data_IF_932818444053
#
_entry.id   IF_932818444053
#
_cell.length_a   1.000
_cell.length_b   1.000
_cell.length_c   1.000
_cell.angle_alpha   90.00
_cell.angle_beta   90.00
_cell.angle_gamma   90.00
#
_symmetry.space_group_name_H-M   'P 1'
#
loop_
_entity.id
_entity.type
_entity.pdbx_description
1 polymer ?
#
# COMPACT_ATOMS: atom_id res chain seq x y z
N UNK A 1 43.21 16.79 64.91
CA UNK A 1 42.40 17.59 64.01
C UNK A 1 41.66 16.58 63.25
N UNK A 2 42.67 15.17 62.74
CA UNK A 2 41.80 14.31 62.06
C UNK A 2 40.28 13.66 62.00
N UNK A 3 39.79 13.59 63.11
CA UNK A 3 38.45 13.49 63.64
C UNK A 3 37.25 13.79 62.84
N UNK A 4 37.52 15.72 63.17
CA UNK A 4 36.83 16.85 62.98
C UNK A 4 36.16 16.86 61.37
N UNK A 5 37.38 16.82 60.57
CA UNK A 5 37.49 16.61 59.21
C UNK A 5 36.53 15.07 58.77
N UNK A 6 36.67 14.16 59.17
CA UNK A 6 36.36 12.94 59.12
C UNK A 6 34.55 13.48 59.16
N UNK A 7 34.09 13.58 60.30
CA UNK A 7 32.69 13.94 60.51
C UNK A 7 32.05 15.24 59.71
N UNK A 8 32.63 16.28 58.84
CA UNK A 8 32.50 17.17 57.78
C UNK A 8 32.34 16.45 56.21
N UNK A 9 33.34 15.69 56.41
CA UNK A 9 33.43 14.75 54.79
C UNK A 9 31.93 14.05 55.03
N UNK A 10 31.61 13.07 56.03
CA UNK A 10 30.21 11.98 56.20
C UNK A 10 29.15 12.95 56.26
N UNK A 11 29.05 14.14 56.86
CA UNK A 11 27.75 15.20 56.80
C UNK A 11 27.35 15.57 54.98
N UNK A 12 28.48 15.97 54.34
CA UNK A 12 28.72 16.63 53.39
C UNK A 12 28.32 15.57 52.12
N UNK A 13 28.30 14.06 52.50
CA UNK A 13 28.36 12.96 52.07
C UNK A 13 26.91 12.92 51.76
N UNK A 14 26.26 12.46 52.99
CA UNK A 14 25.08 12.30 53.22
C UNK A 14 24.08 13.64 52.81
N UNK A 15 24.79 14.46 52.72
CA UNK A 15 23.53 15.91 52.50
C UNK A 15 23.80 15.60 50.88
N UNK A 16 24.64 15.67 50.35
CA UNK A 16 24.89 15.31 48.68
C UNK A 16 24.04 14.06 48.13
N UNK A 17 23.95 12.70 49.37
CA UNK A 17 23.25 11.43 48.62
C UNK A 17 21.57 12.30 48.88
N UNK A 18 21.19 12.90 49.92
CA UNK A 18 19.74 13.32 50.59
C UNK A 18 19.29 13.97 48.87
N UNK A 19 19.85 15.27 48.63
CA UNK A 19 19.85 15.91 47.83
C UNK A 19 19.56 15.01 46.17
N UNK A 20 20.31 14.06 45.84
CA UNK A 20 20.33 13.49 45.03
C UNK A 20 19.09 12.40 44.98
N UNK A 21 18.62 12.02 46.01
CA UNK A 21 17.76 11.03 46.44
C UNK A 21 16.23 11.73 45.91
N UNK A 22 16.24 12.99 46.76
CA UNK A 22 15.34 13.96 46.59
C UNK A 22 14.68 14.71 45.08
N UNK A 23 16.12 14.25 44.53
CA UNK A 23 16.17 15.52 43.44
C UNK A 23 15.12 14.09 41.99
N UNK A 24 16.06 12.87 42.59
CA UNK A 24 15.65 11.57 41.78
C UNK A 24 14.24 11.17 41.88
N UNK A 25 13.68 10.77 43.17
CA UNK A 25 12.11 10.72 43.34
C UNK A 25 11.32 11.57 43.03
N UNK A 26 11.91 13.30 42.88
CA UNK A 26 10.76 13.89 42.01
C UNK A 26 10.85 13.82 40.49
N UNK A 27 11.96 13.43 40.01
CA UNK A 27 11.82 13.25 38.93
C UNK A 27 11.31 11.77 38.32
N UNK A 28 11.56 10.65 39.22
CA UNK A 28 10.66 9.60 39.23
C UNK A 28 9.38 9.63 39.20
N UNK A 29 8.90 10.47 40.16
CA UNK A 29 7.21 10.54 40.66
C UNK A 29 6.53 11.42 39.45
N UNK A 30 7.49 12.34 38.59
CA UNK A 30 6.90 13.21 37.14
C UNK A 30 6.43 12.21 36.32
N UNK A 31 7.38 11.18 36.46
CA UNK A 31 7.62 10.37 35.11
C UNK A 31 6.04 8.90 35.19
N UNK A 32 5.87 8.88 36.64
CA UNK A 32 4.77 7.89 36.45
C UNK A 32 3.59 8.42 36.29
N UNK A 33 3.77 9.50 37.25
CA UNK A 33 1.95 10.85 36.92
C UNK A 33 1.91 11.06 35.44
N UNK A 34 3.02 11.38 34.60
CA UNK A 34 2.95 11.62 33.05
C UNK A 34 2.72 10.31 31.98
N UNK A 35 3.27 9.13 32.30
CA UNK A 35 2.85 7.80 31.67
C UNK A 35 1.59 7.31 32.12
N UNK A 36 1.10 7.59 32.93
CA UNK A 36 -0.43 7.18 33.08
C UNK A 36 -1.58 8.19 32.68
N UNK A 37 -0.97 9.39 32.21
CA UNK A 37 -2.56 10.28 31.39
C UNK A 37 -1.47 10.20 29.52
N UNK A 38 -0.62 10.08 29.64
CA UNK A 38 -0.13 9.60 28.09
C UNK A 38 -0.50 7.99 27.36
N UNK A 39 0.02 7.04 28.39
CA UNK A 39 -0.71 5.92 28.40
C UNK A 39 -2.17 5.85 27.93
N UNK A 40 -2.87 6.84 28.37
CA UNK A 40 -4.61 6.79 28.89
C UNK A 40 -4.97 7.47 27.59
N UNK A 41 -4.05 8.47 27.19
CA UNK A 41 -5.15 9.42 25.87
C UNK A 41 -3.85 8.84 24.77
N UNK A 42 -3.10 8.01 25.00
CA UNK A 42 -2.69 6.74 23.88
C UNK A 42 -3.61 5.46 23.23
N UNK A 43 -3.82 5.10 25.01
CA UNK A 43 -5.30 3.96 24.77
C UNK A 43 -6.91 4.92 24.51
N UNK A 44 -7.21 6.04 24.56
CA UNK A 44 -7.98 6.68 23.65
C UNK A 44 -7.98 7.37 22.37
N UNK A 45 -6.77 7.88 22.16
CA UNK A 45 -6.49 8.13 20.73
C UNK A 45 -6.42 6.85 20.53
N UNK A 46 -5.79 5.03 20.65
CA UNK A 46 -5.92 3.81 19.83
C UNK A 46 -6.88 3.18 19.91
N UNK A 47 -7.97 3.66 20.59
CA UNK A 47 -9.80 3.42 21.11
C UNK A 47 -10.62 4.13 19.80
N UNK A 48 -9.81 5.77 19.88
CA UNK A 48 -10.38 6.60 18.96
C UNK A 48 -9.50 6.43 17.29
N UNK A 49 -8.98 6.01 17.38
CA UNK A 49 -8.37 5.78 16.27
C UNK A 49 -8.99 4.22 15.03
N UNK A 50 -9.47 3.66 15.76
CA UNK A 50 -10.47 2.67 15.31
C UNK A 50 -11.21 3.33 14.04
N UNK A 51 -11.48 4.56 13.87
CA UNK A 51 -12.47 5.56 13.07
C UNK A 51 -11.83 7.18 12.81
N UNK A 52 -10.72 7.41 12.20
CA UNK A 52 -10.68 8.59 12.13
C UNK A 52 -11.29 9.66 11.47
N UNK A 53 -12.79 9.53 11.09
CA UNK A 53 -13.29 10.58 10.59
C UNK A 53 -14.90 10.10 11.80
N UNK A 54 -15.26 10.65 11.91
CA UNK A 54 -16.32 10.88 13.15
C UNK A 54 -18.22 11.08 11.22
N UNK A 55 -17.91 9.69 10.88
CA UNK A 55 -19.14 9.81 9.67
C UNK A 55 -20.56 9.53 10.73
N UNK A 56 -21.45 10.16 10.30
CA UNK A 56 -22.84 10.45 10.69
C UNK A 56 -23.71 8.76 9.48
N UNK A 57 -24.11 7.46 10.63
CA UNK A 57 -24.22 6.33 9.24
C UNK A 57 -25.26 6.66 8.22
N UNK A 58 -25.76 7.97 8.74
CA UNK A 58 -27.37 8.57 7.59
C UNK A 58 -26.74 9.12 6.71
N UNK A 59 -25.62 9.71 6.83
CA UNK A 59 -24.95 10.79 5.92
C UNK A 59 -25.26 10.43 4.26
N UNK A 60 -25.70 10.86 3.45
CA UNK A 60 -25.74 10.58 2.11
C UNK A 60 -24.13 9.94 1.56
N UNK A 61 -24.58 8.84 1.03
CA UNK A 61 -23.10 8.49 0.17
C UNK A 61 -23.08 8.39 -1.53
N UNK A 62 -22.87 10.00 -1.54
CA UNK A 62 -23.40 10.50 -3.12
C UNK A 62 -22.16 11.25 -3.74
N UNK A 63 -20.66 10.94 -2.59
CA UNK A 63 -19.46 11.21 -3.23
C UNK A 63 -18.45 10.12 -4.15
N UNK A 64 -18.35 10.16 -5.39
CA UNK A 64 -17.86 8.88 -6.44
C UNK A 64 -16.41 9.17 -5.41
N UNK A 65 -16.11 8.19 -5.41
CA UNK A 65 -14.13 8.45 -5.41
C UNK A 65 -13.88 8.15 -6.83
N UNK A 66 -12.49 8.48 -6.79
CA UNK A 66 -12.05 8.88 -8.43
C UNK A 66 -11.21 8.06 -8.67
N UNK A 67 -10.50 7.48 -7.89
CA UNK A 67 -9.43 5.73 -8.22
C UNK A 67 -10.54 4.58 -8.10
N UNK A 68 -11.81 3.82 -7.14
CA UNK A 68 -12.67 2.91 -7.20
C UNK A 68 -13.73 2.86 -7.68
N UNK A 69 -14.15 4.61 -7.98
CA UNK A 69 -15.57 4.41 -8.33
C UNK A 69 -16.40 4.30 -6.18
N UNK A 70 -15.91 4.06 -5.79
CA UNK A 70 -16.83 3.76 -4.44
C UNK A 70 -17.97 4.99 -3.94
N UNK A 71 -18.71 4.95 -3.48
CA UNK A 71 -19.73 5.91 -3.02
C UNK A 71 -19.18 6.08 -1.56
N UNK A 72 -18.80 7.48 -1.75
CA UNK A 72 -18.85 7.57 0.35
C UNK A 72 -19.74 8.99 0.63
N UNK A 73 -19.44 9.57 1.69
CA UNK A 73 -19.94 10.58 2.34
C UNK A 73 -19.07 11.91 1.79
N UNK A 74 -19.63 12.81 2.01
CA UNK A 74 -19.01 14.81 2.08
C UNK A 74 -17.80 14.73 2.79
N UNK A 75 -17.85 14.14 3.84
CA UNK A 75 -17.03 14.24 5.30
C UNK A 75 -15.96 13.36 4.64
N UNK A 76 -16.33 12.02 4.01
CA UNK A 76 -15.15 11.15 3.73
C UNK A 76 -14.26 11.60 2.54
N UNK A 77 -14.62 12.52 1.61
CA UNK A 77 -14.37 13.73 0.33
C UNK A 77 -13.35 14.33 0.85
N UNK A 78 -13.78 15.13 1.39
CA UNK A 78 -12.80 16.42 2.43
C UNK A 78 -11.94 15.62 2.76
N UNK A 79 -11.64 14.55 3.00
CA UNK A 79 -10.89 14.21 3.87
C UNK A 79 -9.49 13.61 2.96
N UNK A 80 -9.91 13.08 1.71
CA UNK A 80 -8.85 12.26 0.83
C UNK A 80 -8.46 13.46 -0.08
N UNK A 81 -9.11 14.67 -0.45
CA UNK A 81 -9.25 15.97 -1.35
C UNK A 81 -7.72 16.50 -0.61
N UNK A 82 -6.98 16.54 0.76
CA UNK A 82 -6.43 16.89 1.45
C UNK A 82 -5.00 16.24 1.06
N UNK A 83 -5.18 14.94 0.38
CA UNK A 83 -4.16 14.09 0.10
C UNK A 83 -3.94 13.82 -1.00
N UNK A 84 -2.45 13.08 -1.17
CA UNK A 84 -2.15 12.57 -2.43
C UNK A 84 -2.45 10.64 -2.22
N UNK A 85 -2.63 10.15 -2.96
CA UNK A 85 -2.75 8.85 -3.11
C UNK A 85 -1.39 8.14 -2.47
N UNK A 86 -1.36 7.45 -1.68
CA UNK A 86 -0.36 6.04 -1.35
C UNK A 86 -0.07 5.41 -2.33
N UNK A 87 0.87 5.01 -3.40
CA UNK A 87 1.46 4.00 -3.58
C UNK A 87 2.42 2.65 -3.02
N UNK A 88 2.20 1.67 -2.57
CA UNK A 88 2.76 1.00 -1.70
C UNK A 88 3.22 -0.24 -2.19
N UNK A 89 4.59 -0.87 -2.05
CA UNK A 89 5.41 -1.72 -2.11
C UNK A 89 5.16 -2.94 -1.42
N UNK A 90 4.64 -3.72 -1.51
CA UNK A 90 4.42 -4.56 -0.92
C UNK A 90 4.85 -6.14 -1.15
N UNK A 91 5.53 -6.90 -0.34
CA UNK A 91 6.53 -8.34 -0.33
C UNK A 91 5.41 -9.37 -0.80
N UNK A 92 5.55 -10.35 -1.72
CA UNK A 92 4.58 -11.62 -1.69
C UNK A 92 5.39 -13.08 -1.94
N UNK A 93 6.32 -12.95 -1.21
CA UNK A 93 7.21 -14.29 -1.11
C UNK A 93 6.20 -15.70 -0.49
N UNK A 94 6.12 -16.41 -0.37
CA UNK A 94 5.40 -17.37 0.42
C UNK A 94 5.53 -17.45 2.18
N UNK A 95 6.71 -16.79 2.63
CA UNK A 95 7.36 -16.45 4.32
C UNK A 95 6.65 -15.02 4.72
N UNK A 96 6.01 -14.49 3.59
CA UNK A 96 5.86 -12.93 3.78
C UNK A 96 4.01 -13.26 4.35
N UNK A 97 3.28 -14.04 3.65
CA UNK A 97 2.16 -14.14 3.73
C UNK A 97 1.56 -14.35 4.84
N UNK A 98 0.34 -14.25 5.65
CA UNK A 98 -0.34 -13.14 5.02
C UNK A 98 -0.03 -11.86 4.97
N UNK A 99 -0.36 -11.25 3.95
CA UNK A 99 -0.06 -9.70 3.69
C UNK A 99 -1.11 -8.99 4.56
N UNK A 100 -0.76 -7.77 5.10
CA UNK A 100 -2.05 -6.65 5.73
C UNK A 100 -1.84 -5.84 4.82
N UNK A 101 -3.24 -5.48 4.98
CA UNK A 101 -4.08 -4.08 4.30
C UNK A 101 -4.35 -4.13 2.69
N UNK A 102 -4.36 -5.27 1.72
CA UNK A 102 -4.68 -5.11 0.73
C UNK A 102 -5.65 -5.19 0.48
N UNK A 103 -6.78 -5.34 1.26
CA UNK A 103 -8.38 -5.44 1.24
C UNK A 103 -8.93 -4.12 1.44
N UNK A 104 -8.30 -3.68 1.55
CA UNK A 104 -8.06 -1.52 1.56
C UNK A 104 -7.54 -1.10 0.69
N UNK A 105 -7.19 -1.48 -0.20
CA UNK A 105 -6.32 -0.66 -1.62
C UNK A 105 -7.84 -0.90 -2.70
N UNK A 106 -7.54 0.99 -3.40
CA UNK A 106 -8.22 0.84 -4.31
C UNK A 106 -8.11 0.27 -5.16
N UNK A 107 -6.47 0.43 -5.55
CA UNK A 107 -6.31 -0.56 -6.65
C UNK A 107 -5.09 -1.20 -6.09
N UNK A 108 -5.10 -2.89 -6.90
CA UNK A 108 -3.73 -3.31 -6.89
C UNK A 108 -2.88 -4.02 -8.35
N UNK A 109 -1.46 -3.26 -8.19
CA UNK A 109 -0.71 -4.20 -9.19
C UNK A 109 0.03 -5.32 -8.56
N UNK A 110 0.20 -6.36 -9.45
CA UNK A 110 0.83 -7.91 -9.45
C UNK A 110 1.71 -7.97 -10.51
N UNK A 111 3.05 -7.85 -10.20
CA UNK A 111 3.97 -8.30 -11.28
C UNK A 111 5.02 -9.43 -11.13
N UNK A 112 5.96 -10.02 -11.78
CA UNK A 112 7.01 -10.88 -10.93
C UNK A 112 8.04 -9.90 -10.85
N UNK A 113 8.65 -10.01 -9.29
CA UNK A 113 9.50 -8.77 -9.20
C UNK A 113 10.83 -9.49 -9.28
N UNK A 114 11.60 -10.47 -9.41
CA UNK A 114 12.76 -10.91 -9.06
C UNK A 114 12.58 -12.78 -9.32
N UNK A 115 12.86 -13.09 -10.34
CA UNK A 115 12.86 -15.45 -10.28
C UNK A 115 11.73 -16.04 -9.89
N UNK A 116 10.54 -15.02 -10.73
CA UNK A 116 9.34 -15.82 -10.29
C UNK A 116 8.84 -15.14 -8.93
N UNK A 117 9.45 -14.91 -8.56
CA UNK A 117 8.30 -14.24 -6.84
C UNK A 117 7.41 -13.15 -7.99
N UNK A 118 6.06 -12.90 -7.41
CA UNK A 118 5.56 -11.80 -7.82
C UNK A 118 5.46 -10.50 -6.54
N UNK A 119 5.00 -9.75 -6.86
CA UNK A 119 5.09 -8.41 -5.66
C UNK A 119 4.00 -7.22 -6.03
N UNK A 120 3.30 -7.04 -5.02
CA UNK A 120 2.36 -6.34 -4.86
C UNK A 120 2.91 -4.75 -5.13
N UNK A 121 2.19 -3.57 -5.82
CA UNK A 121 2.10 -2.59 -5.59
C UNK A 121 0.55 -1.74 -5.97
N UNK A 122 0.56 -1.33 -4.11
CA UNK A 122 -1.05 -1.09 -3.93
C UNK A 122 -1.18 0.37 -3.38
N UNK A 123 -2.49 0.69 -3.61
CA UNK A 123 -3.05 2.23 -4.07
C UNK A 123 -3.80 2.18 -3.18
N UNK A 124 -4.02 3.26 -2.08
CA UNK A 124 -4.23 3.55 -1.00
C UNK A 124 -5.05 5.02 -0.68
N UNK A 125 -6.51 5.37 -0.94
CA UNK A 125 -6.80 6.62 -1.30
C UNK A 125 -8.25 6.84 -0.51
N UNK A 126 -9.37 6.52 -1.02
CA UNK A 126 -10.68 6.80 -0.45
C UNK A 126 -11.24 6.08 0.59
N UNK A 127 -10.68 4.72 0.72
CA UNK A 127 -11.20 3.46 1.56
C UNK A 127 -10.80 3.31 2.59
N UNK A 128 -8.72 4.43 2.73
CA UNK A 128 -8.16 4.34 3.62
C UNK A 128 -8.48 5.45 4.88
N UNK A 129 -9.24 6.22 4.28
CA UNK A 129 -9.65 7.60 5.04
C UNK A 129 -10.77 7.00 5.94
N UNK A 130 -10.99 6.14 6.31
CA UNK A 130 -12.29 5.95 7.52
C UNK A 130 -11.33 5.59 8.80
N UNK A 131 -10.08 4.63 8.66
CA UNK A 131 -9.12 4.09 9.56
C UNK A 131 -8.17 3.87 8.94
N UNK A 132 -6.87 4.07 9.87
CA UNK A 132 -5.67 3.52 10.18
C UNK A 132 -5.32 2.15 9.29
N UNK A 133 -4.85 2.05 8.11
CA UNK A 133 -4.85 0.60 7.76
C UNK A 133 -3.33 0.43 8.01
N UNK A 134 -3.31 -0.48 8.62
CA UNK A 134 -1.44 -1.63 8.88
C UNK A 134 -1.28 -2.14 7.35
N UNK A 135 -0.21 -1.93 6.95
CA UNK A 135 0.46 -2.44 5.23
C UNK A 135 1.51 -2.55 6.14
N UNK A 136 1.79 -4.14 5.34
CA UNK A 136 2.69 -4.82 5.84
C UNK A 136 3.03 -6.70 4.80
N UNK A 137 4.14 -6.88 4.52
CA UNK A 137 5.62 -6.32 4.95
C UNK A 137 5.48 -5.51 3.84
N UNK A 138 6.31 -4.05 3.79
CA UNK A 138 6.83 -3.17 2.69
C UNK A 138 7.78 -3.60 2.51
N UNK A 139 8.28 -3.59 0.76
CA UNK A 139 9.30 -3.99 0.03
C UNK A 139 9.84 -3.19 -1.00
N UNK A 140 10.82 -3.77 -1.73
CA UNK A 140 11.67 -2.68 -2.46
C UNK A 140 11.03 -2.50 -3.78
N UNK A 141 11.46 -0.92 -3.94
CA UNK A 141 11.34 -0.50 -5.78
C UNK A 141 11.59 -1.30 -6.71
N UNK A 142 10.84 -1.58 -8.01
CA UNK A 142 11.48 -1.98 -9.07
C UNK A 142 10.92 -0.86 -10.05
N UNK A 143 11.40 -0.77 -11.60
CA UNK A 143 11.24 0.57 -12.15
C UNK A 143 10.35 0.49 -12.98
N UNK A 144 9.09 -0.84 -13.07
CA UNK A 144 7.64 -0.90 -14.14
C UNK A 144 6.76 -0.63 -13.00
N UNK A 145 7.11 -0.31 -11.65
CA UNK A 145 6.00 -0.07 -10.63
C UNK A 145 6.17 1.08 -10.16
N UNK A 146 7.67 1.76 -10.36
CA UNK A 146 7.52 3.74 -10.54
C UNK A 146 6.77 4.07 -11.85
N UNK A 147 6.79 3.35 -13.00
CA UNK A 147 6.17 3.29 -13.93
C UNK A 147 4.47 3.37 -14.00
N UNK A 148 4.12 2.83 -13.28
CA UNK A 148 2.65 2.51 -13.34
C UNK A 148 1.63 3.49 -12.27
N UNK A 149 3.14 3.66 -10.98
CA UNK A 149 2.83 4.37 -9.50
C UNK A 149 2.74 5.83 -10.62
N UNK A 150 3.36 6.50 -11.23
CA UNK A 150 3.43 7.47 -12.15
C UNK A 150 2.13 8.06 -12.76
N UNK A 151 0.86 7.08 -13.20
CA UNK A 151 -0.21 7.27 -13.49
C UNK A 151 -0.86 7.87 -12.72
N UNK A 152 -1.09 7.28 -11.50
CA UNK A 152 -1.59 8.43 -10.36
C UNK A 152 -1.34 9.62 -9.83
N UNK A 153 -0.07 10.06 -10.87
CA UNK A 153 -0.27 11.87 -10.91
C UNK A 153 0.67 12.06 -9.55
N UNK A 154 1.92 11.42 -9.00
CA UNK A 154 2.71 12.40 -8.35
C UNK A 154 1.87 11.40 -6.89
N UNK A 155 1.72 10.19 -7.04
CA UNK A 155 1.51 8.97 -5.48
C UNK A 155 2.49 9.68 -4.49
N UNK A 156 2.45 9.40 -3.27
CA UNK A 156 3.49 8.96 -2.10
C UNK A 156 4.03 7.69 -2.72
N UNK A 157 4.81 7.51 -2.97
CA UNK A 157 5.45 6.24 -3.47
C UNK A 157 6.37 5.86 -2.00
N UNK A 158 5.88 4.46 -1.51
CA UNK A 158 6.07 4.08 -0.87
C UNK A 158 6.94 2.45 -0.19
N UNK A 159 8.10 2.74 -0.12
CA UNK A 159 9.25 1.33 -0.62
C UNK A 159 10.09 1.06 1.24
N UNK A 160 10.58 -0.01 0.52
CA UNK A 160 12.22 -0.41 1.36
C UNK A 160 13.27 -0.34 0.49
N UNK A 161 13.95 0.40 0.53
CA UNK A 161 15.12 0.30 -1.12
C UNK A 161 14.49 0.00 -1.99
N UNK A 162 15.65 -0.60 -2.69
CA UNK A 162 15.11 -1.13 -3.91
C UNK A 162 16.04 -1.35 -5.02
N UNK A 163 15.51 -1.78 -6.50
CA UNK A 163 17.22 -2.22 -7.38
C UNK A 163 17.93 -1.25 -7.61
N UNK A 164 19.18 -1.36 -7.62
CA UNK A 164 19.88 0.19 -7.26
C UNK A 164 21.04 -0.11 -7.91
N UNK A 165 21.23 -1.66 -9.41
CA UNK A 165 22.73 -1.88 -10.21
C UNK A 165 22.08 -0.75 -11.37
N UNK A 166 23.01 0.13 -11.66
CA UNK A 166 23.28 1.13 -12.94
C UNK A 166 22.72 -0.01 -13.94
N UNK A 167 21.96 0.47 -14.57
CA UNK A 167 21.49 0.11 -15.89
C UNK A 167 19.85 0.06 -15.92
N UNK A 168 18.64 -0.57 -16.39
CA UNK A 168 17.72 -0.42 -16.71
C UNK A 168 16.98 -0.92 -15.92
N UNK A 169 17.33 -1.60 -14.77
CA UNK A 169 16.58 -2.20 -13.14
C UNK A 169 16.90 -1.06 -12.23
N UNK A 170 17.38 -0.39 -12.42
CA UNK A 170 17.82 1.22 -11.41
C UNK A 170 16.63 1.68 -10.72
N UNK A 171 15.94 1.40 -10.07
CA UNK A 171 14.66 1.82 -9.65
C UNK A 171 14.93 3.17 -9.00
N UNK A 172 15.91 2.82 -8.38
CA UNK A 172 15.97 3.98 -7.16
C UNK A 172 17.01 5.14 -7.74
N UNK A 173 18.14 4.96 -8.84
CA UNK A 173 18.52 5.95 -9.90
C UNK A 173 16.76 6.44 -10.65
N UNK A 174 15.96 5.92 -11.56
CA UNK A 174 14.88 6.05 -12.02
C UNK A 174 13.82 6.70 -10.62
N UNK A 175 13.68 7.13 -9.74
CA UNK A 175 13.16 8.04 -8.48
C UNK A 175 13.89 9.03 -8.76
N UNK A 176 14.90 8.94 -8.22
CA UNK A 176 16.09 10.18 -8.51
C UNK A 176 16.05 10.42 -9.72
N UNK A 177 15.74 10.00 -10.63
CA UNK A 177 15.61 10.72 -12.27
C UNK A 177 14.55 11.69 -12.92
N UNK A 178 13.39 11.15 -11.84
CA UNK A 178 12.16 11.35 -12.03
C UNK A 178 11.87 13.05 -10.81
N UNK A 179 12.80 13.49 -10.23
CA UNK A 179 13.03 14.10 -8.93
C UNK A 179 11.77 14.00 -7.89
N UNK A 180 11.53 13.02 -7.80
CA UNK A 180 10.97 11.89 -6.65
C UNK A 180 11.07 11.90 -5.37
N UNK A 181 12.14 12.05 -5.32
CA UNK A 181 13.14 12.10 -3.78
C UNK A 181 12.85 12.99 -2.96
N UNK A 182 12.34 14.23 -3.50
CA UNK A 182 12.29 15.70 -2.77
C UNK A 182 10.65 16.21 -3.15
N UNK A 183 9.91 15.47 -3.37
CA UNK A 183 8.13 15.47 -3.65
C UNK A 183 7.22 14.49 -3.20
N UNK A 184 7.77 12.94 -3.27
CA UNK A 184 6.61 11.63 -3.29
C UNK A 184 7.14 10.98 -2.62
N UNK A 185 9.05 11.02 -2.37
CA UNK A 185 9.43 9.75 -2.54
C UNK A 185 9.44 9.05 -0.94
N UNK A 186 8.83 8.11 -0.44
CA UNK A 186 8.90 7.59 1.23
C UNK A 186 9.77 6.37 0.95
N UNK A 187 11.08 6.65 1.06
CA UNK A 187 11.61 5.05 1.48
C UNK A 187 12.03 4.95 2.73
N UNK A 188 11.79 3.75 3.74
CA UNK A 188 11.96 3.11 4.97
C UNK A 188 13.46 3.81 5.15
N UNK A 189 14.33 3.98 4.02
CA UNK A 189 16.19 4.01 4.78
C UNK A 189 16.16 5.44 5.05
N UNK A 190 15.39 6.59 4.17
CA UNK A 190 15.38 7.76 4.53
C UNK A 190 14.31 8.54 5.66
N UNK A 191 12.96 7.69 6.16
CA UNK A 191 12.48 8.12 7.20
C UNK A 191 12.20 7.29 8.26
N UNK A 192 12.40 5.95 8.29
CA UNK A 192 13.04 5.19 9.45
C UNK A 192 11.66 5.19 10.13
N UNK A 193 12.14 4.92 11.66
CA UNK A 193 11.08 4.66 13.02
C UNK A 193 10.88 6.31 13.25
N UNK A 194 9.27 6.80 13.69
CA UNK A 194 8.12 5.46 14.00
C UNK A 194 7.45 5.13 12.57
N UNK A 195 7.58 5.70 11.51
CA UNK A 195 7.06 5.64 10.41
C UNK A 195 7.07 4.03 9.73
N UNK A 196 8.38 3.57 9.74
CA UNK A 196 8.41 2.15 9.54
C UNK A 196 8.91 1.50 10.63
N UNK A 197 7.99 0.35 11.24
CA UNK A 197 8.58 -0.73 12.44
C UNK A 197 8.85 -2.38 11.96
N UNK A 198 9.81 -2.69 12.75
CA UNK A 198 10.19 -3.64 12.00
C UNK A 198 9.58 -4.91 13.22
N UNK A 199 8.18 -5.61 12.64
CA UNK A 199 8.11 -6.33 13.47
C UNK A 199 8.23 -7.99 12.76
N UNK A 200 8.74 -8.29 13.92
CA UNK A 200 9.24 -10.03 13.98
C UNK A 200 7.78 -10.98 14.65
N UNK A 201 7.05 -10.41 15.31
CA UNK A 201 5.81 -11.01 15.82
C UNK A 201 4.66 -10.76 14.46
N UNK A 202 4.50 -9.87 13.51
CA UNK A 202 3.82 -9.75 12.67
C UNK A 202 2.69 -11.18 12.47
N UNK A 203 3.02 -12.62 12.28
CA UNK A 203 2.50 -13.44 11.70
C UNK A 203 3.04 -14.39 13.21
N UNK A 204 2.21 -14.66 13.85
CA UNK A 204 1.84 -15.11 15.21
C UNK A 204 2.33 -16.38 15.10
N UNK A 205 3.31 -17.08 15.67
CA UNK A 205 3.92 -18.01 15.99
C UNK A 205 4.92 -18.81 14.38
N UNK A 206 4.85 -17.55 13.57
CA UNK A 206 5.94 -17.82 12.12
C UNK A 206 7.07 -17.11 12.51
N UNK A 207 8.28 -17.78 12.28
CA UNK A 207 9.24 -16.79 12.53
C UNK A 207 9.82 -16.54 11.27
N UNK A 208 9.65 -15.47 10.71
CA UNK A 208 9.71 -14.40 9.71
C UNK A 208 11.64 -13.93 9.55
N UNK A 209 12.13 -14.00 7.87
CA UNK A 209 13.55 -13.25 7.95
C UNK A 209 13.34 -11.95 7.81
N UNK A 210 13.82 -11.21 8.26
CA UNK A 210 13.87 -9.46 8.24
C UNK A 210 13.28 -9.04 7.61
N UNK A 211 13.92 -9.20 6.39
CA UNK A 211 13.14 -8.70 5.09
C UNK A 211 11.68 -8.56 5.30
N UNK A 212 10.74 -9.51 5.65
CA UNK A 212 9.54 -9.56 5.49
C UNK A 212 8.66 -8.78 6.88
N UNK A 213 9.53 -7.99 7.83
CA UNK A 213 8.78 -7.82 8.57
C UNK A 213 8.42 -5.99 9.04
N UNK A 214 9.03 -5.38 7.84
CA UNK A 214 8.51 -3.90 7.69
C UNK A 214 7.10 -3.82 7.73
N UNK A 215 6.29 -2.70 8.70
CA UNK A 215 5.15 -2.35 9.00
C UNK A 215 5.23 -1.09 8.56
N UNK A 216 4.50 -0.63 7.83
CA UNK A 216 3.51 0.89 8.05
C UNK A 216 2.22 0.98 8.08
N UNK A 217 1.50 2.04 8.30
CA UNK A 217 0.34 2.68 8.19
C UNK A 217 -0.11 3.29 7.58
N UNK A 218 -1.47 3.96 7.13
CA UNK A 218 -1.43 4.89 6.10
C UNK A 218 -1.58 5.86 6.94
N UNK A 219 -1.74 5.95 8.04
CA UNK A 219 -2.41 7.18 8.63
C UNK A 219 -0.31 8.16 8.80
N UNK A 220 0.35 7.02 9.75
CA UNK A 220 1.69 7.15 9.18
C UNK A 220 2.73 7.71 8.04
N UNK A 221 2.18 7.18 7.04
CA UNK A 221 2.45 7.48 6.06
C UNK A 221 2.19 8.78 5.64
N UNK A 222 1.16 9.31 5.71
CA UNK A 222 0.33 10.95 5.34
C UNK A 222 1.11 11.89 6.41
N UNK A 223 1.26 11.66 7.71
CA UNK A 223 2.06 12.14 8.53
C UNK A 223 2.94 12.94 8.00
N UNK A 224 3.83 11.55 7.25
CA UNK A 224 5.39 12.05 6.80
C UNK A 224 5.03 13.51 5.41
N UNK A 225 3.96 13.29 4.66
CA UNK A 225 4.02 13.54 3.16
C UNK A 225 3.45 15.14 4.04
N UNK A 226 2.66 15.27 5.21
CA UNK A 226 2.04 16.49 5.91
C UNK A 226 3.60 17.37 6.18
N UNK A 227 4.77 16.52 7.25
CA UNK A 227 5.91 17.36 7.81
C UNK A 227 6.40 17.65 6.34
N UNK A 228 6.67 16.92 5.41
CA UNK A 228 7.19 17.60 4.63
C UNK A 228 6.16 18.64 3.57
N UNK A 229 5.49 19.00 3.67
CA UNK A 229 4.27 19.93 2.80
C UNK A 229 4.02 19.33 1.49
N UNK A 230 3.78 17.94 1.62
CA UNK A 230 3.55 17.22 0.21
C UNK A 230 1.88 16.91 0.72
N UNK A 231 1.24 17.95 0.44
CA UNK A 231 -0.36 17.94 0.19
C UNK A 231 -0.58 17.41 -0.99
N UNK A 232 -2.21 17.48 -1.15
CA UNK A 232 -2.62 17.13 -2.45
C UNK A 232 -2.06 18.44 -3.46
N UNK A 233 -1.39 19.06 -3.34
CA UNK A 233 -0.91 20.16 -4.67
C UNK A 233 0.32 19.58 -4.58
N UNK A 234 0.82 19.78 -5.89
CA UNK A 234 2.19 19.37 -6.59
C UNK A 234 3.16 20.71 -6.54
N UNK A 235 4.50 21.19 -6.40
CA UNK A 235 5.08 22.47 -6.25
C UNK A 235 4.53 23.30 -7.36
N UNK A 236 3.95 23.22 -8.28
CA UNK A 236 3.75 24.34 -9.12
C UNK A 236 2.41 24.82 -8.65
N UNK A 237 1.80 24.01 -7.38
CA UNK A 237 0.98 24.42 -6.57
C UNK A 237 -0.98 23.55 -7.78
N UNK A 238 -0.27 23.09 -8.58
CA UNK A 238 -1.88 22.56 -9.54
C UNK A 238 -2.45 21.39 -7.99
N UNK A 239 -3.70 21.29 -8.04
CA UNK A 239 -4.36 19.69 -7.34
C UNK A 239 -3.80 18.58 -8.18
N UNK A 240 -3.82 17.34 -7.03
CA UNK A 240 -3.31 16.40 -7.53
C UNK A 240 -4.89 15.79 -8.52
N UNK A 241 -5.93 16.02 -8.25
CA UNK A 241 -7.53 15.76 -8.88
C UNK A 241 -6.99 16.38 -10.48
N UNK A 242 -6.68 17.58 -10.89
CA UNK A 242 -6.19 17.86 -11.90
C UNK A 242 -5.47 17.40 -12.86
N UNK A 243 -4.83 16.87 -12.41
CA UNK A 243 -3.34 16.10 -13.31
C UNK A 243 -3.80 14.49 -13.51
N UNK A 244 -4.76 13.85 -12.45
CA UNK A 244 -5.39 12.30 -12.49
C UNK A 244 -6.40 12.30 -13.38
N UNK A 245 -5.88 11.33 -14.58
CA UNK A 245 -7.39 10.73 -15.42
C UNK A 245 -8.04 9.72 -14.78
N UNK A 246 -9.50 9.96 -14.47
CA UNK A 246 -10.50 9.28 -14.07
C UNK A 246 -10.50 8.00 -15.15
N UNK A 247 -10.89 6.46 -14.32
CA UNK A 247 -11.66 5.92 -15.09
C UNK A 247 -13.54 6.40 -14.97
N UNK A 248 -14.16 5.40 -15.68
CA UNK A 248 -15.37 5.50 -15.72
C UNK A 248 -15.98 4.59 -14.92
N UNK A 249 -16.94 4.55 -14.29
CA UNK A 249 -17.05 3.39 -13.18
C UNK A 249 -18.98 3.17 -13.93
N UNK A 250 -19.40 1.85 -13.09
CA UNK A 250 -21.08 1.84 -13.29
C UNK A 250 -20.67 0.31 -12.40
N UNK A 251 -22.52 0.74 -11.48
CA UNK A 251 -22.95 -0.17 -11.09
C UNK A 251 -23.57 -1.52 -11.57
N UNK A 252 -24.09 -2.64 -10.76
CA UNK A 252 -23.78 -3.80 -10.76
C UNK A 252 -25.21 -3.73 -11.57
N UNK A 253 -25.04 -4.33 -12.80
CA UNK A 253 -26.31 -4.47 -14.22
C UNK A 253 -27.17 -5.46 -12.90
N UNK A 254 -28.71 -5.59 -13.74
CA UNK A 254 -29.63 -6.72 -13.57
C UNK A 254 -29.33 -7.81 -13.68
N UNK A 255 -28.47 -7.91 -15.01
CA UNK A 255 -27.93 -9.01 -15.74
C UNK A 255 -26.88 -9.43 -15.28
N UNK A 256 -26.11 -10.48 -14.93
CA UNK A 256 -24.76 -10.66 -14.23
C UNK A 256 -24.22 -11.53 -15.42
N UNK A 257 -22.88 -11.73 -15.80
CA UNK A 257 -22.20 -12.77 -16.61
C UNK A 257 -22.30 -14.04 -15.58
N UNK A 258 -21.60 -15.18 -16.56
CA UNK A 258 -21.44 -16.76 -16.34
C UNK A 258 -20.42 -16.68 -15.91
N UNK A 259 -19.03 -15.87 -15.79
CA UNK A 259 -17.92 -16.12 -15.28
C UNK A 259 -17.87 -16.94 -13.92
N UNK A 260 -17.31 -18.02 -13.53
CA UNK A 260 -18.00 -18.42 -12.12
C UNK A 260 -16.19 -18.24 -11.49
N UNK A 261 -15.09 -19.03 -12.15
CA UNK A 261 -13.94 -19.10 -12.45
C UNK A 261 -12.84 -18.35 -13.08
N UNK A 262 -11.28 -17.78 -12.44
CA UNK A 262 -10.59 -17.37 -13.71
C UNK A 262 -9.30 -17.67 -12.94
N UNK A 263 -8.68 -18.42 -13.94
CA UNK A 263 -6.75 -18.78 -13.30
C UNK A 263 -5.94 -18.50 -14.11
N UNK A 264 -4.58 -18.35 -14.02
CA UNK A 264 -3.91 -18.40 -14.79
C UNK A 264 -2.56 -18.02 -13.81
N UNK A 265 -1.03 -18.61 -14.83
CA UNK A 265 0.10 -18.19 -13.90
C UNK A 265 0.89 -16.97 -14.32
N UNK A 266 1.67 -16.68 -13.32
CA UNK A 266 3.15 -15.50 -13.99
C UNK A 266 4.07 -16.43 -14.58
N UNK A 267 4.68 -17.45 -14.42
CA UNK A 267 5.59 -18.38 -14.70
C UNK A 267 5.49 -19.61 -14.62
N UNK A 268 5.38 -20.39 -15.37
CA UNK A 268 5.14 -22.19 -15.38
C UNK A 268 6.64 -22.15 -14.40
N UNK A 269 6.09 -23.78 -13.45
CA UNK A 269 6.85 -24.59 -12.35
C UNK A 269 6.70 -23.49 -10.83
N UNK A 270 6.03 -22.29 -11.25
CA UNK A 270 6.22 -21.11 -10.10
C UNK A 270 4.55 -21.80 -9.11
N UNK A 271 3.85 -22.71 -9.26
CA UNK A 271 2.67 -23.14 -7.97
C UNK A 271 2.27 -22.37 -7.08
N UNK A 272 3.84 -21.88 -6.64
CA UNK A 272 2.78 -20.78 -5.10
C UNK A 272 2.30 -19.59 -5.37
N UNK A 273 2.57 -19.55 -6.79
CA UNK A 273 1.87 -18.13 -7.15
C UNK A 273 0.96 -17.96 -8.28
N UNK A 274 0.38 -19.30 -8.42
CA UNK A 274 -0.53 -19.55 -9.44
C UNK A 274 -1.89 -19.01 -8.22
N UNK A 275 -2.50 -18.15 -9.67
CA UNK A 275 -3.41 -17.26 -9.40
C UNK A 275 -4.96 -18.00 -9.71
N UNK A 276 -6.03 -18.36 -8.70
CA UNK A 276 -7.27 -18.33 -9.08
C UNK A 276 -8.13 -17.26 -8.32
N UNK A 277 -9.35 -17.18 -9.35
CA UNK A 277 -10.37 -16.20 -8.59
C UNK A 277 -11.58 -17.14 -8.52
N UNK A 278 -12.35 -16.95 -7.63
CA UNK A 278 -14.03 -17.57 -7.13
C UNK A 278 -15.21 -16.38 -7.83
N UNK A 279 -15.68 -16.43 -8.54
CA UNK A 279 -16.72 -15.29 -8.04
C UNK A 279 -17.93 -15.83 -6.92
N UNK A 280 -17.61 -14.72 -6.06
CA UNK A 280 -18.93 -14.48 -4.97
C UNK A 280 -20.04 -13.51 -5.12
N UNK A 281 -21.22 -14.08 -5.58
CA UNK A 281 -22.95 -13.74 -6.08
C UNK A 281 -22.92 -12.22 -4.96
N UNK A 282 -23.31 -12.65 -3.38
CA UNK A 282 -23.15 -12.04 -2.78
C UNK A 282 -22.30 -10.63 -2.44
N UNK A 283 -21.30 -10.74 -2.59
CA UNK A 283 -20.23 -8.93 -2.57
C UNK A 283 -20.06 -8.66 -4.39
N UNK A 284 -20.30 -9.34 -5.16
CA UNK A 284 -20.68 -8.92 -6.58
C UNK A 284 -18.75 -8.80 -6.75
N UNK A 285 -18.21 -9.77 -6.48
CA UNK A 285 -16.92 -9.75 -6.32
C UNK A 285 -15.88 -11.04 -6.60
N UNK A 286 -14.78 -11.37 -7.14
CA UNK A 286 -14.02 -12.43 -7.06
C UNK A 286 -13.22 -12.40 -5.87
N UNK A 287 -13.11 -13.57 -5.26
CA UNK A 287 -12.53 -13.96 -4.08
C UNK A 287 -11.00 -14.35 -4.74
N UNK A 288 -10.29 -14.33 -3.98
CA UNK A 288 -8.74 -14.95 -4.53
C UNK A 288 -8.16 -16.02 -3.64
N UNK A 289 -8.12 -16.93 -4.65
CA UNK A 289 -6.80 -18.08 -4.28
C UNK A 289 -5.44 -17.90 -4.70
N UNK A 290 -4.35 -18.17 -3.92
CA UNK A 290 -2.98 -17.91 -4.51
C UNK A 290 -2.50 -19.12 -3.71
N UNK A 291 -1.81 -19.89 -4.82
CA UNK A 291 -0.66 -21.32 -4.23
C UNK A 291 -1.97 -22.35 -4.21
N UNK A 292 -2.85 -22.63 -4.12
CA UNK A 292 -4.04 -23.20 -3.74
C UNK A 292 -4.77 -22.74 -2.43
N UNK A 293 -4.00 -21.58 -1.95
CA UNK A 293 -4.87 -21.23 -0.55
C UNK A 293 -5.28 -19.99 -0.24
N UNK A 294 -6.54 -20.16 0.03
CA UNK A 294 -7.41 -18.40 0.28
C UNK A 294 -6.09 -17.52 0.43
N UNK A 295 -6.27 -16.32 -0.15
CA UNK A 295 -5.06 -15.17 -0.30
C UNK A 295 -6.15 -14.00 0.84
N UNK A 296 -5.71 -14.77 2.29
CA UNK A 296 -6.08 -13.71 3.38
C UNK A 296 -5.67 -12.42 3.84
N UNK A 297 -6.11 -11.46 3.77
CA UNK A 297 -5.86 -9.88 4.48
C UNK A 297 -5.66 -10.39 6.38
N UNK A 298 -4.42 -10.07 6.47
CA UNK A 298 -3.83 -10.58 7.70
C UNK A 298 -4.95 -9.75 8.66
N UNK A 299 -5.09 -7.90 8.49
CA UNK A 299 -5.84 -6.91 9.52
C UNK A 299 -7.25 -7.65 9.54
N UNK A 300 -7.68 -8.26 9.02
CA UNK A 300 -9.06 -8.53 8.73
C UNK A 300 -9.64 -10.11 8.78
N UNK A 301 -8.45 -11.23 8.40
CA UNK A 301 -8.38 -12.80 8.57
C UNK A 301 -9.58 -12.82 7.39
N UNK A 302 -10.16 -11.60 6.78
CA UNK A 302 -11.03 -12.55 5.57
C UNK A 302 -10.32 -12.31 4.30
N UNK A 303 -10.65 -13.43 3.08
CA UNK A 303 -10.11 -13.12 2.14
C UNK A 303 -10.71 -12.19 1.13
N UNK A 304 -9.38 -11.80 0.59
CA UNK A 304 -9.29 -10.42 -0.27
C UNK A 304 -10.12 -10.79 -1.58
N UNK A 305 -11.21 -10.19 -1.98
CA UNK A 305 -12.32 -10.05 -3.02
C UNK A 305 -12.01 -8.53 -3.68
N UNK A 306 -11.76 -8.70 -4.87
CA UNK A 306 -11.68 -7.64 -5.70
C UNK A 306 -13.23 -7.27 -6.74
N UNK A 307 -13.94 -6.39 -6.84
CA UNK A 307 -14.53 -6.06 -8.12
C UNK A 307 -14.42 -6.42 -9.60
N UNK A 308 -13.04 -5.82 -9.51
CA UNK A 308 -12.25 -6.05 -11.18
C UNK A 308 -11.21 -6.65 -11.07
N UNK A 309 -11.48 -7.64 -11.69
CA UNK A 309 -9.68 -8.31 -11.79
C UNK A 309 -9.54 -8.12 -13.74
N UNK A 310 -8.47 -7.47 -13.96
CA UNK A 310 -7.75 -6.92 -14.93
C UNK A 310 -6.37 -7.75 -15.31
N UNK A 311 -6.80 -9.04 -16.33
CA UNK A 311 -5.65 -9.40 -16.72
C UNK A 311 -5.04 -8.74 -17.84
N UNK A 312 -3.69 -8.10 -17.56
CA UNK A 312 -2.71 -7.11 -18.20
C UNK A 312 -1.94 -8.05 -18.64
N UNK A 313 -2.02 -8.02 -20.25
CA UNK A 313 -0.79 -8.87 -20.76
C UNK A 313 0.04 -7.81 -21.75
N UNK A 314 1.42 -7.99 -21.18
CA UNK A 314 2.41 -7.04 -22.21
C UNK A 314 3.67 -7.44 -22.12
N UNK A 315 5.04 -7.23 -22.88
CA UNK A 315 5.84 -7.94 -23.22
C UNK A 315 7.11 -7.70 -21.73
N UNK A 316 7.01 -8.77 -21.15
CA UNK A 316 8.39 -9.10 -20.24
C UNK A 316 9.89 -9.68 -20.70
N UNK A 317 10.73 -9.18 -19.75
CA UNK A 317 12.04 -9.61 -20.52
C UNK A 317 12.92 -10.11 -18.88
N UNK A 318 13.15 -11.24 -18.90
CA UNK A 318 13.87 -11.00 -17.35
C UNK A 318 14.09 -12.62 -17.30
N UNK A 319 15.37 -13.27 -16.47
CA UNK A 319 16.20 -12.15 -15.68
C UNK A 319 17.17 -11.82 -16.83
N UNK A 320 16.99 -10.38 -16.18
CA UNK A 320 18.25 -9.70 -16.69
C UNK A 320 19.34 -9.65 -16.14
N UNK A 321 19.50 -9.55 -14.97
CA UNK A 321 21.28 -9.39 -14.48
C UNK A 321 20.90 -10.82 -12.82
N UNK A 322 22.03 -10.74 -12.30
CA UNK A 322 22.35 -11.67 -11.36
C UNK A 322 20.97 -12.16 -10.37
N UNK A 323 20.59 -10.76 -9.96
CA UNK A 323 19.62 -10.55 -8.95
C UNK A 323 18.62 -11.02 -9.46
N UNK A 324 17.95 -11.66 -10.40
CA UNK A 324 16.86 -11.61 -11.41
C UNK A 324 16.01 -11.25 -11.68
N UNK A 325 16.17 -9.76 -11.37
CA UNK A 325 14.63 -8.89 -12.34
C UNK A 325 14.79 -8.58 -13.28
N UNK A 326 13.67 -8.11 -13.19
CA UNK A 326 12.55 -8.02 -14.17
C UNK A 326 12.33 -6.89 -15.06
N UNK A 327 12.02 -7.35 -16.15
CA UNK A 327 11.52 -5.23 -17.16
C UNK A 327 10.45 -5.99 -18.07
N UNK A 328 9.11 -4.67 -18.10
CA UNK A 328 8.39 -4.95 -18.19
C UNK A 328 8.25 -3.73 -19.73
N UNK A 329 7.18 -4.13 -20.27
CA UNK A 329 6.73 -2.77 -21.34
C UNK A 329 5.39 -1.98 -20.39
N UNK A 330 5.83 -0.64 -20.18
CA UNK A 330 4.74 -0.03 -19.14
C UNK A 330 4.11 0.85 -19.98
N UNK A 331 4.44 1.64 -21.23
CA UNK A 331 3.83 2.12 -21.73
C UNK A 331 3.17 1.71 -23.43
N UNK A 332 2.31 2.52 -24.05
CA UNK A 332 2.18 2.05 -25.12
C UNK A 332 0.68 1.23 -25.41
N UNK A 333 0.36 0.11 -25.94
CA UNK A 333 -1.07 -0.58 -25.86
C UNK A 333 -0.67 -1.96 -25.65
N UNK A 334 -2.27 -2.14 -26.00
CA UNK A 334 -1.70 -4.20 -25.40
C UNK A 334 -3.22 -4.48 -25.18
N UNK A 335 -3.31 -5.57 -24.94
CA UNK A 335 -4.74 -5.88 -25.12
C UNK A 335 -4.61 -6.51 -23.23
N UNK A 336 -6.18 -6.83 -22.15
CA UNK A 336 -6.38 -7.56 -21.23
C UNK A 336 -8.08 -8.09 -21.63
N UNK A 337 -8.00 -8.43 -20.57
CA UNK A 337 -9.04 -9.51 -19.80
C UNK A 337 -9.58 -8.68 -18.84
N UNK A 338 -10.99 -7.82 -18.90
CA UNK A 338 -11.53 -7.41 -17.64
C UNK A 338 -12.36 -8.63 -17.04
N UNK A 339 -12.60 -8.74 -15.93
CA UNK A 339 -13.33 -9.53 -15.17
C UNK A 339 -14.23 -8.40 -14.48
N UNK A 340 -15.78 -8.58 -14.29
CA UNK A 340 -16.36 -8.24 -14.00
C UNK A 340 -17.70 -8.19 -13.50
N UNK A 341 -18.41 -8.30 -12.57
CA UNK A 341 -20.06 -8.97 -12.40
C UNK A 341 -19.97 -10.22 -13.15
N UNK A 342 -19.12 -10.99 -13.04
CA UNK A 342 -18.92 -11.98 -13.46
C UNK A 342 -19.30 -12.09 -14.95
N UNK A 343 -18.73 -11.09 -15.51
CA UNK A 343 -18.99 -11.17 -17.14
C UNK A 343 -17.14 -11.03 -17.60
N UNK A 344 -16.86 -11.40 -18.51
CA UNK A 344 -15.31 -11.16 -19.19
C UNK A 344 -15.45 -10.11 -20.73
N UNK A 345 -14.99 -8.98 -20.52
CA UNK A 345 -14.48 -8.26 -21.73
C UNK A 345 -13.00 -8.43 -22.15
N UNK A 346 -12.67 -8.30 -23.27
CA UNK A 346 -11.55 -8.40 -23.90
C UNK A 346 -11.51 -6.76 -24.45
N UNK A 347 -10.55 -6.27 -23.25
CA UNK A 347 -9.90 -4.95 -23.66
C UNK A 347 -9.22 -3.92 -24.04
N UNK A 348 -8.51 -3.32 -25.24
CA UNK A 348 -6.96 -2.36 -25.39
C UNK A 348 -7.11 -1.52 -24.06
N UNK A 349 -6.04 -1.65 -23.58
CA UNK A 349 -5.13 -1.31 -22.57
C UNK A 349 -4.45 -0.13 -23.52
N UNK A 350 -3.94 1.26 -23.02
CA UNK A 350 -3.35 2.28 -22.96
C UNK A 350 -2.97 2.91 -22.44
N UNK A 351 -1.13 2.95 -22.30
CA UNK A 351 -0.69 4.29 -21.58
C UNK A 351 0.38 4.81 -22.06
N UNK A 352 -0.14 6.21 -22.60
CA UNK A 352 0.90 6.63 -23.66
C UNK A 352 1.73 7.37 -23.38
N UNK A 353 2.41 7.81 -21.93
CA UNK A 353 3.86 7.95 -21.60
C UNK A 353 3.50 7.58 -20.18
N UNK A 354 4.55 7.65 -19.61
CA UNK A 354 5.20 7.83 -18.14
C UNK A 354 3.67 7.98 -16.97
N UNK A 355 3.53 9.26 -17.27
CA UNK A 355 2.65 10.01 -16.88
C UNK A 355 1.16 9.50 -16.46
N UNK A 356 0.75 8.76 -17.95
CA UNK A 356 -0.80 8.99 -18.36
C UNK A 356 -1.17 7.58 -17.29
N UNK A 357 -2.18 7.72 -17.17
CA UNK A 357 -2.76 6.80 -16.21
C UNK A 357 -3.26 5.49 -17.75
N UNK A 358 -3.13 4.38 -16.99
CA UNK A 358 -3.79 3.05 -17.87
C UNK A 358 -5.33 3.46 -18.42
N UNK A 359 -5.58 3.39 -19.24
CA UNK A 359 -7.12 3.69 -19.81
C UNK A 359 -7.20 2.01 -20.48
N UNK A 360 -8.25 1.50 -19.90
CA UNK A 360 -9.23 0.82 -20.73
C UNK A 360 -10.40 0.79 -21.78
N UNK A 361 -10.15 0.42 -23.07
CA UNK A 361 -10.87 0.98 -24.28
C UNK A 361 -11.71 -0.60 -25.01
N UNK A 362 -13.11 -0.41 -25.48
CA UNK A 362 -13.17 -1.21 -26.30
C UNK A 362 -12.98 -1.52 -27.86
N UNK A 363 -13.45 -1.95 -28.58
CA UNK A 363 -12.50 -2.16 -30.33
C UNK A 363 -12.81 -1.19 -31.28
N UNK A 364 -13.50 -0.17 -30.84
CA UNK A 364 -13.86 0.97 -31.27
C UNK A 364 -13.05 2.17 -30.55
N UNK A 365 -12.33 1.98 -29.28
CA UNK A 365 -11.97 3.03 -28.55
C UNK A 365 -13.00 3.67 -27.15
N UNK A 366 -13.49 3.29 -26.81
CA UNK A 366 -14.56 3.52 -26.25
C UNK A 366 -14.28 3.22 -24.68
N UNK A 367 -14.30 4.40 -23.57
CA UNK A 367 -14.08 3.64 -22.17
C UNK A 367 -14.65 2.87 -21.89
N UNK A 368 -14.00 1.40 -21.15
CA UNK A 368 -14.76 0.96 -20.63
C UNK A 368 -15.16 0.82 -19.20
N UNK A 369 -16.32 0.95 -19.15
CA UNK A 369 -16.17 1.10 -17.20
C UNK A 369 -15.75 0.42 -16.38
N UNK A 370 -15.45 0.15 -15.34
CA UNK A 370 -14.91 -0.69 -14.24
C UNK A 370 -16.31 -0.68 -13.09
N UNK A 371 -16.50 -1.65 -12.54
CA UNK A 371 -17.43 -1.91 -11.37
C UNK A 371 -16.51 -1.51 -10.46
N UNK A 372 -17.88 -0.83 -9.65
CA UNK A 372 -17.13 -0.02 -8.02
C UNK A 372 -16.60 -0.25 -7.27
N UNK A 373 -15.23 -0.48 -6.75
CA UNK A 373 -14.58 -1.20 -5.87
C UNK A 373 -13.35 -1.87 -6.13
N UNK A 374 -12.43 -2.47 -5.31
CA UNK A 374 -11.00 -3.10 -5.76
C UNK A 374 -10.89 -3.39 -7.35
N UNK A 375 -10.07 -2.65 -8.07
CA UNK A 375 -9.28 -3.24 -9.08
C UNK A 375 -7.82 -3.68 -8.79
N UNK A 376 -7.99 -5.03 -9.27
CA UNK A 376 -6.74 -5.81 -9.17
C UNK A 376 -6.26 -6.30 -10.40
N UNK A 377 -5.29 -5.52 -10.98
CA UNK A 377 -4.31 -5.32 -12.43
C UNK A 377 -3.07 -6.34 -12.06
N UNK A 378 -3.38 -7.89 -12.53
CA UNK A 378 -2.19 -8.99 -12.75
C UNK A 378 -1.53 -8.54 -14.44
N UNK A 379 -0.45 -8.08 -14.00
CA UNK A 379 0.37 -7.67 -15.04
C UNK A 379 1.52 -9.03 -15.48
N UNK A 380 1.25 -10.10 -16.58
CA UNK A 380 1.29 -10.93 -17.11
C UNK A 380 2.21 -10.65 -18.71
N UNK A 381 3.39 -12.15 -18.85
CA UNK A 381 3.69 -12.15 -20.44
C UNK A 381 2.43 -12.49 -21.30
N UNK A 382 3.07 -12.06 -22.64
CA UNK A 382 2.09 -12.05 -23.93
C UNK A 382 1.43 -13.04 -24.06
N UNK A 383 2.45 -14.40 -23.75
CA UNK A 383 2.14 -15.88 -23.68
C UNK A 383 1.69 -16.53 -22.59
N UNK A 384 1.23 -16.43 -21.59
CA UNK A 384 0.88 -16.92 -20.61
C UNK A 384 -1.14 -16.85 -21.04
N UNK A 385 -1.22 -17.99 -20.52
CA UNK A 385 -2.38 -18.47 -21.15
C UNK A 385 -3.88 -17.96 -19.42
N UNK A 386 -4.99 -17.74 -19.51
CA UNK A 386 -5.92 -17.52 -18.70
C UNK A 386 -6.95 -18.22 -19.38
N UNK A 387 -7.44 -18.85 -17.82
CA UNK A 387 -8.68 -19.81 -18.14
C UNK A 387 -9.82 -19.43 -17.09
N UNK A 388 -10.75 -18.96 -17.99
CA UNK A 388 -12.32 -19.07 -17.47
C UNK A 388 -13.36 -19.37 -17.85
#
# INVERSE_FOLDING_TARGET
MKKKHLIIVLALYLFSTGISYAASSRFLGRSSASDNTDNQLDLERETALGLLLNIDPNAPRDQECPISGKMYTFVEREAWEKRRPLFVMIENSPDARPQSGLSNADVVFEAIAEGGVTRFGAVYYCDAQRQDVVIAPVRSARTYFVDWASGFNFPMYVHVGGANLPGPTDALGQIRQYGWSLQNDIDQFSVGYPTFVRNNNRIPGKKVATEHTVESSTERLWEVAQKRSWTNTDPEGNEWADGYTQWTFEDAPASKGTVTDISYNFWSGYNQYAVSWEYDEQQDAFVRTMGGELHLDHNTNNPIAAANVVVLKTAEKGPVNELKHMMYTTTGTGKALLFKHAGVEEVNWSKQTRTSQILFTDNRGNPVPLARGLTWISVIGLGNEVVY
#
